data_IF_147568562784
#
_entry.id   IF_147568562784
#
_cell.length_a   1.000
_cell.length_b   1.000
_cell.length_c   1.000
_cell.angle_alpha   90.00
_cell.angle_beta   90.00
_cell.angle_gamma   90.00
#
_symmetry.space_group_name_H-M   'P 1'
#
loop_
_entity.id
_entity.type
_entity.pdbx_description
1 polymer ?
#
# COMPACT_ATOMS: atom_id res chain seq x y z
N UNK A 1 -5.51 47.62 23.81
CA UNK A 1 -6.53 47.15 23.96
C UNK A 1 -6.52 47.04 21.80
N UNK A 2 -7.19 46.16 20.86
CA UNK A 2 -6.89 44.70 21.11
C UNK A 2 -6.93 44.32 19.89
N UNK A 3 -6.46 43.10 19.78
CA UNK A 3 -5.75 42.14 18.55
C UNK A 3 -6.93 41.83 17.90
N UNK A 4 -7.11 41.95 16.37
CA UNK A 4 -7.74 41.12 15.26
C UNK A 4 -7.05 41.69 14.27
N UNK A 5 -6.99 40.20 13.16
CA UNK A 5 -7.72 39.32 12.66
C UNK A 5 -7.13 38.08 12.45
N UNK A 6 -7.58 37.10 13.78
CA UNK A 6 -7.10 35.51 13.16
C UNK A 6 -8.32 35.16 12.48
N UNK A 7 -8.91 35.51 11.45
CA UNK A 7 -10.26 34.74 10.82
C UNK A 7 -10.27 34.61 9.20
N UNK A 8 -9.14 33.83 8.92
CA UNK A 8 -8.70 33.10 7.69
C UNK A 8 -8.30 31.47 8.02
N UNK A 9 -8.50 31.01 9.03
CA UNK A 9 -7.60 29.52 8.86
C UNK A 9 -8.89 28.50 9.24
N UNK A 10 -10.29 29.01 9.47
CA UNK A 10 -11.20 27.83 9.63
C UNK A 10 -12.26 27.59 8.28
N UNK A 11 -11.44 27.87 7.01
CA UNK A 11 -12.10 27.28 6.24
C UNK A 11 -12.08 26.32 4.86
N UNK A 12 -10.84 25.57 5.62
CA UNK A 12 -9.93 24.57 4.74
C UNK A 12 -10.35 22.98 5.34
N UNK A 13 -11.19 22.69 5.93
CA UNK A 13 -11.54 21.22 7.24
C UNK A 13 -13.03 20.93 6.04
N UNK A 14 -13.60 20.79 5.61
CA UNK A 14 -14.56 20.16 4.89
C UNK A 14 -14.54 19.76 3.43
N UNK A 15 -13.57 19.20 2.76
CA UNK A 15 -13.39 18.23 2.45
C UNK A 15 -13.79 17.05 2.76
N UNK A 16 -14.98 16.77 2.76
CA UNK A 16 -15.29 15.17 3.38
C UNK A 16 -14.15 14.27 2.51
N UNK A 17 -13.45 13.73 2.98
CA UNK A 17 -12.78 12.52 2.49
C UNK A 17 -13.34 11.31 1.75
N UNK A 18 -13.82 11.74 0.51
CA UNK A 18 -13.99 10.71 -0.38
C UNK A 18 -13.16 10.33 -1.00
N UNK A 19 -11.98 9.92 -0.44
CA UNK A 19 -11.46 9.18 -1.05
C UNK A 19 -11.49 7.86 -1.63
N UNK A 20 -12.06 7.70 -2.62
CA UNK A 20 -12.05 7.13 -3.57
C UNK A 20 -10.72 6.27 -4.51
N UNK A 21 -10.02 5.47 -3.28
CA UNK A 21 -8.76 5.21 -2.95
C UNK A 21 -8.34 4.90 -4.51
N UNK A 22 -6.89 4.94 -5.08
CA UNK A 22 -6.08 4.75 -5.77
C UNK A 22 -5.55 2.96 -5.82
N UNK A 23 -5.55 2.85 -7.36
CA UNK A 23 -4.17 1.46 -6.50
C UNK A 23 -2.69 1.95 -5.97
N UNK A 24 -2.53 3.05 -6.58
CA UNK A 24 -1.30 3.46 -5.60
C UNK A 24 -1.15 3.82 -4.10
N UNK A 25 -2.90 3.88 -3.75
CA UNK A 25 -2.72 3.77 -2.26
C UNK A 25 -3.10 2.89 -1.76
N UNK A 26 -3.48 1.94 -2.63
CA UNK A 26 -3.85 0.45 -2.16
C UNK A 26 -2.70 -0.35 -2.15
N UNK A 27 -1.61 -0.11 -3.09
CA UNK A 27 -0.29 -0.82 -2.92
C UNK A 27 0.74 -0.27 -1.74
N UNK A 28 0.68 1.01 -1.08
CA UNK A 28 1.08 1.53 -0.07
C UNK A 28 0.37 0.76 1.20
N UNK A 29 -0.57 0.93 1.29
CA UNK A 29 -1.61 -0.20 1.93
C UNK A 29 -1.14 -2.02 2.17
N UNK A 30 -0.91 -2.23 1.25
CA UNK A 30 -0.56 -3.94 0.62
C UNK A 30 0.89 -3.77 1.83
N UNK A 31 1.67 -2.76 1.92
CA UNK A 31 3.34 -3.04 2.35
C UNK A 31 3.39 -2.86 3.77
N UNK A 32 4.20 -3.33 4.73
CA UNK A 32 4.61 -2.82 5.77
C UNK A 32 3.76 -3.40 7.37
N UNK A 33 4.31 -3.49 8.22
CA UNK A 33 3.71 -3.72 9.56
C UNK A 33 2.51 -2.55 9.99
N UNK A 34 1.49 -3.77 10.58
CA UNK A 34 -0.10 -3.50 11.02
C UNK A 34 -0.16 -4.32 12.18
N UNK A 35 -0.90 -3.80 13.46
CA UNK A 35 -0.70 -3.90 14.74
C UNK A 35 -2.06 -3.91 14.86
N UNK A 36 -2.39 -5.69 15.55
CA UNK A 36 -3.91 -5.76 15.87
C UNK A 36 -3.83 -6.04 17.34
N UNK A 37 -2.80 -6.02 18.04
CA UNK A 37 -2.70 -5.93 19.35
C UNK A 37 -1.48 -5.34 20.44
N UNK A 38 -1.07 -4.62 21.22
CA UNK A 38 0.04 -3.62 21.87
C UNK A 38 1.30 -5.21 21.48
N UNK A 39 0.95 -6.49 21.53
CA UNK A 39 2.53 -7.47 21.08
C UNK A 39 2.30 -7.98 19.83
N UNK A 40 1.23 -8.09 18.95
CA UNK A 40 0.94 -8.94 18.02
C UNK A 40 0.28 -8.00 16.75
N UNK A 41 1.20 -8.13 15.69
CA UNK A 41 0.60 -7.76 14.36
C UNK A 41 1.08 -8.47 13.31
N UNK A 42 1.06 -7.99 12.10
CA UNK A 42 1.47 -8.56 10.94
C UNK A 42 2.41 -8.10 10.03
N UNK A 43 3.59 -8.33 9.41
CA UNK A 43 4.03 -7.81 8.48
C UNK A 43 3.80 -8.50 6.90
N UNK A 44 3.19 -7.06 6.15
CA UNK A 44 2.80 -7.50 4.99
C UNK A 44 4.27 -7.04 4.15
N UNK A 45 4.62 -7.98 2.98
CA UNK A 45 5.63 -7.54 1.97
C UNK A 45 5.62 -8.50 0.63
N UNK A 46 6.68 -8.12 -0.01
CA UNK A 46 6.43 -8.83 -1.36
C UNK A 46 8.04 -9.83 -1.47
N UNK A 47 7.84 -11.06 -2.48
CA UNK A 47 9.03 -12.17 -2.06
C UNK A 47 9.01 -12.46 -3.65
N UNK A 48 10.18 -12.63 -4.23
CA UNK A 48 9.89 -13.04 -5.62
C UNK A 48 9.62 -14.75 -5.65
N UNK A 49 9.49 -15.00 -6.26
CA UNK A 49 8.80 -16.88 -6.39
C UNK A 49 10.26 -17.31 -6.43
N UNK A 50 9.94 -18.73 -5.83
CA UNK A 50 11.16 -19.53 -5.11
C UNK A 50 12.28 -19.19 -4.34
N UNK A 51 12.06 -17.82 -3.50
CA UNK A 51 12.39 -17.70 -2.41
C UNK A 51 12.03 -17.89 -1.11
N UNK A 52 12.04 -18.13 0.19
CA UNK A 52 11.50 -18.52 0.77
C UNK A 52 11.01 -17.10 2.03
N UNK A 53 11.35 -16.08 1.47
CA UNK A 53 10.83 -14.74 2.60
C UNK A 53 11.62 -13.25 2.04
N UNK A 54 10.61 -12.19 2.34
CA UNK A 54 11.00 -11.16 1.97
C UNK A 54 12.43 -10.37 2.69
N UNK A 55 12.56 -10.63 3.46
CA UNK A 55 14.06 -10.45 4.35
C UNK A 55 15.13 -10.68 3.90
N UNK A 56 15.76 -10.74 3.33
CA UNK A 56 16.80 -11.14 2.37
C UNK A 56 16.65 -10.65 0.75
N UNK A 57 15.91 -9.89 0.52
CA UNK A 57 16.20 -9.44 -1.04
C UNK A 57 17.24 -8.55 -1.23
N UNK A 58 18.07 -8.54 -2.32
CA UNK A 58 19.38 -7.82 -2.99
C UNK A 58 18.64 -6.48 -3.15
N UNK A 59 19.76 -5.54 -3.20
CA UNK A 59 19.54 -4.22 -4.32
C UNK A 59 18.31 -3.93 -5.36
N UNK A 60 19.39 -5.22 -5.97
CA UNK A 60 18.65 -5.39 -7.49
C UNK A 60 17.31 -6.13 -7.35
N UNK A 61 16.88 -6.93 -6.49
CA UNK A 61 15.92 -7.32 -6.59
C UNK A 61 14.91 -6.31 -5.79
N UNK A 62 15.08 -5.36 -5.08
CA UNK A 62 14.57 -4.32 -4.67
C UNK A 62 13.81 -3.58 -5.57
N UNK A 63 14.95 -3.06 -6.38
CA UNK A 63 14.83 -2.07 -8.23
C UNK A 63 13.81 -2.91 -8.93
N UNK A 64 13.76 -4.41 -9.42
CA UNK A 64 13.15 -5.47 -10.06
C UNK A 64 11.39 -5.39 -9.35
N UNK A 65 11.78 -5.09 -7.90
CA UNK A 65 10.06 -5.18 -6.93
C UNK A 65 9.28 -3.74 -7.61
N UNK A 66 10.13 -2.90 -7.44
CA UNK A 66 9.58 -1.78 -7.56
C UNK A 66 9.16 -1.73 -8.99
N UNK A 67 9.68 -1.69 -9.92
CA UNK A 67 9.60 -1.45 -11.51
C UNK A 67 8.56 -2.56 -11.48
N UNK A 68 8.41 -3.80 -11.31
CA UNK A 68 7.26 -4.37 -11.82
C UNK A 68 5.88 -4.48 -11.20
N UNK A 69 5.89 -3.60 -10.04
CA UNK A 69 4.96 -2.77 -8.81
C UNK A 69 4.51 -1.72 -10.15
N UNK A 70 5.20 -0.90 -10.15
CA UNK A 70 5.15 0.50 -11.20
C UNK A 70 4.41 -0.33 -12.73
N UNK A 71 4.70 -0.98 -13.34
CA UNK A 71 3.95 -2.00 -14.19
C UNK A 71 3.05 -2.46 -14.19
N UNK A 72 2.56 -2.80 -12.76
CA UNK A 72 1.00 -3.28 -12.51
C UNK A 72 0.27 -1.85 -12.21
N UNK A 73 0.97 -1.22 -11.71
CA UNK A 73 -0.31 0.30 -11.40
C UNK A 73 -0.40 0.51 -12.52
N UNK A 74 0.12 0.55 -13.36
CA UNK A 74 -0.30 1.30 -15.10
C UNK A 74 -1.15 0.54 -16.14
N UNK A 75 -0.67 -1.28 -15.84
CA UNK A 75 -1.86 -1.38 -16.27
C UNK A 75 -3.19 -1.47 -15.45
N UNK A 76 -3.39 -1.49 -14.39
CA UNK A 76 -4.74 -1.44 -13.36
C UNK A 76 -5.10 -0.54 -13.59
N UNK A 77 -4.86 0.77 -13.90
CA UNK A 77 -5.04 2.43 -13.88
C UNK A 77 -5.56 2.47 -14.90
N UNK A 78 -5.24 1.93 -16.69
CA UNK A 78 -5.87 2.18 -17.58
C UNK A 78 -6.70 0.89 -17.96
N UNK A 79 -6.97 -0.26 -17.43
CA UNK A 79 -7.88 -0.99 -17.17
C UNK A 79 -9.54 -1.03 -16.77
N UNK A 80 -10.22 0.23 -15.71
CA UNK A 80 -11.36 0.64 -16.00
C UNK A 80 -11.83 1.77 -15.43
N UNK A 81 -12.42 2.42 -16.16
CA UNK A 81 -13.32 3.56 -16.50
C UNK A 81 -13.63 4.24 -14.41
N UNK A 82 -14.19 3.03 -13.95
CA UNK A 82 -14.74 3.56 -12.31
C UNK A 82 -13.72 2.36 -11.45
N UNK A 83 -13.08 3.39 -10.77
CA UNK A 83 -12.39 2.74 -10.04
C UNK A 83 -12.76 1.84 -8.76
N UNK A 84 -11.97 0.10 -9.31
CA UNK A 84 -13.39 -0.87 -7.94
C UNK A 84 -13.35 -0.67 -6.55
N UNK A 85 -13.62 -1.64 -5.75
CA UNK A 85 -13.86 -1.80 -4.42
C UNK A 85 -12.15 -1.85 -3.88
N UNK A 86 -11.69 -1.15 -2.57
CA UNK A 86 -10.58 -1.34 -1.94
C UNK A 86 -9.80 -2.50 -2.05
N UNK A 87 -11.23 -3.47 -1.62
CA UNK A 87 -10.82 -5.22 -1.89
C UNK A 87 -10.32 -5.62 -2.50
N UNK A 88 -11.07 -5.16 -3.91
CA UNK A 88 -10.90 -5.46 -5.37
C UNK A 88 -9.70 -5.00 -5.96
N UNK A 89 -9.47 -3.81 -5.42
CA UNK A 89 -8.01 -3.27 -5.90
C UNK A 89 -7.00 -4.42 -5.69
N UNK A 90 -7.14 -4.34 -3.88
CA UNK A 90 -5.69 -5.42 -3.96
C UNK A 90 -5.88 -6.31 -3.98
N UNK A 91 -6.68 -7.03 -4.51
CA UNK A 91 -6.61 -8.43 -5.20
C UNK A 91 -6.20 -8.42 -6.64
N UNK A 92 -6.75 -7.48 -7.24
CA UNK A 92 -5.95 -7.59 -8.49
C UNK A 92 -4.59 -6.89 -8.93
N UNK A 93 -4.02 -6.20 -7.67
CA UNK A 93 -2.59 -5.62 -7.80
C UNK A 93 -1.96 -6.84 -6.93
N UNK A 94 -2.14 -7.90 -6.26
CA UNK A 94 -1.53 -8.85 -6.01
C UNK A 94 -1.70 -10.02 -7.16
N UNK A 95 -2.85 -9.83 -7.94
CA UNK A 95 -2.74 -11.06 -9.01
C UNK A 95 -1.85 -10.34 -10.30
N UNK A 96 -1.50 -9.17 -10.54
CA UNK A 96 -0.61 -8.67 -10.88
C UNK A 96 0.78 -8.82 -10.94
N UNK A 97 1.16 -8.75 -9.55
CA UNK A 97 2.46 -9.06 -9.17
C UNK A 97 2.87 -10.16 -9.05
N UNK A 98 1.90 -11.16 -9.17
CA UNK A 98 1.80 -12.84 -9.59
C UNK A 98 2.19 -13.18 -10.54
N UNK A 99 1.72 -12.52 -11.53
CA UNK A 99 2.04 -12.82 -13.07
C UNK A 99 3.26 -12.05 -13.28
N UNK A 100 4.28 -10.84 -12.46
CA UNK A 100 5.39 -10.30 -12.45
C UNK A 100 6.31 -10.76 -11.55
N UNK A 101 5.87 -12.43 -11.13
CA UNK A 101 6.83 -12.94 -10.60
C UNK A 101 7.16 -13.41 -9.28
N UNK A 102 6.29 -12.35 -8.66
CA UNK A 102 6.10 -11.75 -7.31
C UNK A 102 4.51 -12.33 -6.02
N UNK A 103 5.35 -12.64 -5.08
CA UNK A 103 4.23 -13.32 -4.34
C UNK A 103 4.24 -12.09 -3.11
N UNK A 104 2.93 -12.59 -2.72
CA UNK A 104 2.28 -11.41 -1.26
C UNK A 104 2.18 -12.56 -0.40
N UNK A 105 3.56 -12.17 0.88
CA UNK A 105 4.15 -12.53 2.12
C UNK A 105 3.25 -11.74 3.15
N UNK A 106 2.38 -12.38 4.05
CA UNK A 106 1.58 -11.85 5.21
C UNK A 106 2.83 -12.80 6.28
N UNK A 107 3.18 -12.27 7.15
CA UNK A 107 4.22 -12.90 8.59
C UNK A 107 3.31 -12.33 9.74
N UNK A 108 3.03 -12.94 10.13
CA UNK A 108 2.30 -13.18 11.93
C UNK A 108 3.52 -12.78 12.88
N UNK A 109 3.75 -11.34 13.46
CA UNK A 109 4.50 -10.97 14.40
C UNK A 109 4.47 -10.94 15.83
N UNK A 110 5.11 -11.09 16.49
CA UNK A 110 5.03 -11.26 17.95
C UNK A 110 6.24 -9.89 18.59
N UNK A 111 5.35 -8.99 19.16
CA UNK A 111 6.41 -7.72 18.89
C UNK A 111 6.67 -7.06 20.44
N UNK A 112 7.97 -8.05 20.90
CA UNK A 112 8.43 -8.09 22.14
C UNK A 112 9.40 -6.51 22.19
N UNK A 113 9.26 -5.77 23.83
CA UNK A 113 9.31 -4.73 23.82
C UNK A 113 11.63 -4.76 24.15
#
# INVERSE_FOLDING_TARGET
MGKLPILCCSLAMLFGCNTKGTYEQTSQELTGLELIAPHLGYFKSWAPMGNEGAHQMTAEQQAEQVQALNLCLEQLRSSAEILPSHALRSVLLVQCMQKQGWYFVVEELYITQ
#
